data_IF_592523514653
#
_entry.id   IF_592523514653
#
_cell.length_a   1.000
_cell.length_b   1.000
_cell.length_c   1.000
_cell.angle_alpha   90.00
_cell.angle_beta   90.00
_cell.angle_gamma   90.00
#
_symmetry.space_group_name_H-M   'P 1'
#
loop_
_entity.id
_entity.type
_entity.pdbx_description
1 polymer ?
#
# COMPACT_ATOMS: atom_id res chain seq x y z
N UNK A 1 -30.54 2.60 -42.47
CA UNK A 1 -30.11 3.48 -40.95
C UNK A 1 -29.72 2.31 -40.50
N UNK A 2 -28.27 2.19 -40.45
CA UNK A 2 -27.81 1.32 -39.75
C UNK A 2 -27.54 1.90 -38.15
N UNK A 3 -28.34 1.14 -37.23
CA UNK A 3 -27.87 1.40 -35.93
C UNK A 3 -26.44 1.20 -35.21
N UNK A 4 -25.90 2.34 -34.43
CA UNK A 4 -24.87 2.17 -33.97
C UNK A 4 -24.32 1.23 -32.86
N UNK A 5 -23.07 0.55 -32.92
CA UNK A 5 -23.17 -1.04 -32.42
C UNK A 5 -22.63 -0.13 -30.50
N UNK A 6 -23.68 -0.59 -29.66
CA UNK A 6 -23.71 -0.10 -28.08
C UNK A 6 -22.89 -1.13 -27.82
N UNK A 7 -21.67 -0.50 -27.57
CA UNK A 7 -20.57 -0.48 -26.98
C UNK A 7 -20.54 -1.39 -25.32
N UNK A 8 -20.56 -2.65 -25.05
CA UNK A 8 -20.77 -3.41 -23.92
C UNK A 8 -19.98 -2.62 -23.25
N UNK A 9 -20.72 -1.85 -21.89
CA UNK A 9 -19.95 -0.90 -20.84
C UNK A 9 -19.24 -2.20 -19.95
N UNK A 10 -17.85 -2.12 -20.25
CA UNK A 10 -17.18 -3.05 -19.31
C UNK A 10 -17.16 -2.14 -17.93
N UNK A 11 -17.51 -3.81 -17.49
CA UNK A 11 -17.63 -3.16 -15.34
C UNK A 11 -16.35 -2.84 -15.02
N UNK A 12 -16.39 -1.19 -14.93
CA UNK A 12 -15.81 -0.41 -14.56
C UNK A 12 -15.43 -0.28 -12.72
N UNK A 13 -13.94 -1.74 -13.38
CA UNK A 13 -13.56 -1.72 -11.64
C UNK A 13 -13.12 -0.63 -10.90
N UNK A 14 -13.38 -0.37 -9.95
CA UNK A 14 -13.41 1.10 -9.16
C UNK A 14 -11.79 1.20 -8.38
N UNK A 15 -10.95 2.16 -8.70
CA UNK A 15 -9.67 1.89 -8.76
C UNK A 15 -9.36 2.58 -7.39
N UNK A 16 -10.10 3.24 -6.92
CA UNK A 16 -10.11 3.75 -5.19
C UNK A 16 -10.12 2.49 -4.17
N UNK A 17 -11.40 1.28 -4.51
CA UNK A 17 -11.50 0.49 -3.57
C UNK A 17 -10.07 0.18 -3.05
N UNK A 18 -9.42 -0.52 -4.35
CA UNK A 18 -8.20 -1.32 -4.72
C UNK A 18 -7.14 -0.21 -3.38
N UNK A 19 -7.24 1.08 -3.75
CA UNK A 19 -6.11 1.56 -3.59
C UNK A 19 -5.86 2.04 -1.72
N UNK A 20 -7.68 1.83 -1.64
CA UNK A 20 -7.93 2.11 -0.06
C UNK A 20 -7.70 0.72 1.07
N UNK A 21 -7.64 -0.37 0.27
CA UNK A 21 -7.58 -1.93 0.44
C UNK A 21 -5.90 -1.87 0.58
N UNK A 22 -5.04 -1.13 -0.01
CA UNK A 22 -4.01 -1.59 0.36
C UNK A 22 -3.50 -0.73 1.11
N UNK A 23 -3.70 0.29 1.30
CA UNK A 23 -3.27 1.12 2.86
C UNK A 23 -3.22 0.97 3.81
N UNK A 24 -4.51 0.40 3.79
CA UNK A 24 -5.05 -0.28 4.76
C UNK A 24 -4.40 -1.75 5.05
N UNK A 25 -4.04 -2.35 3.78
CA UNK A 25 -3.62 -3.90 4.31
C UNK A 25 -1.55 -3.31 4.86
N UNK A 26 -0.79 -2.34 4.44
CA UNK A 26 0.41 -1.93 4.46
C UNK A 26 0.26 -1.38 6.06
N UNK A 27 -0.57 -0.83 6.36
CA UNK A 27 -1.21 0.14 7.61
C UNK A 27 -1.08 -1.13 8.89
N UNK A 28 -1.96 -2.06 8.40
CA UNK A 28 -2.17 -3.10 9.29
C UNK A 28 -0.92 -4.24 9.37
N UNK A 29 0.10 -4.40 8.54
CA UNK A 29 1.03 -5.78 8.27
C UNK A 29 2.12 -4.42 9.10
N UNK A 30 2.35 -2.80 9.29
CA UNK A 30 3.44 -2.08 9.58
C UNK A 30 2.93 -2.67 11.26
N UNK A 31 1.58 -2.41 11.65
CA UNK A 31 0.95 -2.60 12.89
C UNK A 31 1.43 -4.09 13.60
N UNK A 32 1.51 -5.21 13.04
CA UNK A 32 1.48 -6.53 13.17
C UNK A 32 2.99 -6.35 13.11
N UNK A 33 4.08 -6.40 12.07
CA UNK A 33 5.31 -6.52 12.59
C UNK A 33 5.87 -5.49 13.94
N UNK A 34 5.67 -4.37 13.50
CA UNK A 34 5.56 -3.53 15.03
C UNK A 34 5.20 -4.44 16.29
N UNK A 35 3.95 -5.31 16.81
CA UNK A 35 3.39 -5.71 17.43
C UNK A 35 4.32 -7.30 18.05
N UNK A 36 4.30 -7.49 16.52
CA UNK A 36 5.89 -8.83 16.53
C UNK A 36 6.84 -8.93 16.79
N UNK A 37 7.55 -7.99 16.45
CA UNK A 37 9.16 -7.26 16.91
C UNK A 37 9.49 -6.99 18.04
N UNK A 38 8.43 -6.05 18.76
CA UNK A 38 8.80 -5.64 20.11
C UNK A 38 8.65 -6.70 21.14
N UNK A 39 8.32 -7.37 21.66
CA UNK A 39 8.23 -8.40 22.38
C UNK A 39 9.45 -9.48 21.64
N UNK A 40 9.72 -9.55 21.10
CA UNK A 40 10.70 -10.44 20.51
C UNK A 40 12.26 -9.93 20.96
N UNK A 41 12.21 -8.36 20.24
CA UNK A 41 13.12 -7.56 20.79
C UNK A 41 13.36 -7.82 22.21
N UNK A 42 12.33 -7.78 23.32
CA UNK A 42 12.57 -7.51 24.33
C UNK A 42 12.72 -8.35 25.65
N UNK A 43 13.04 -9.98 24.61
CA UNK A 43 13.01 -10.92 25.24
C UNK A 43 14.34 -11.07 24.94
N UNK A 44 14.85 -11.02 23.75
CA UNK A 44 16.63 -11.28 23.14
C UNK A 44 17.32 -9.99 24.54
N UNK A 45 16.68 -8.85 24.56
CA UNK A 45 17.72 -7.70 25.49
C UNK A 45 17.58 -8.17 26.97
N UNK A 46 16.35 -9.32 27.60
CA UNK A 46 16.16 -9.55 29.32
C UNK A 46 17.21 -10.84 28.61
N UNK A 47 17.15 -11.25 27.98
CA UNK A 47 17.66 -12.75 27.78
C UNK A 47 19.47 -12.36 27.73
N UNK A 48 19.91 -11.40 27.43
CA UNK A 48 21.30 -10.81 26.80
C UNK A 48 21.74 -10.39 28.11
N UNK A 49 20.80 -9.71 29.25
CA UNK A 49 21.38 -8.94 30.05
C UNK A 49 21.18 -9.68 31.38
N UNK A 50 20.61 -10.72 31.54
CA UNK A 50 20.22 -11.77 32.37
C UNK A 50 21.92 -13.05 32.19
N UNK A 51 21.98 -13.48 30.97
CA UNK A 51 23.42 -13.72 30.45
C UNK A 51 24.76 -12.85 30.41
N UNK A 52 24.72 -11.93 30.41
CA UNK A 52 25.93 -11.20 31.16
C UNK A 52 25.84 -11.44 32.46
N UNK A 53 24.87 -11.36 33.37
CA UNK A 53 25.11 -11.01 34.89
C UNK A 53 25.63 -12.64 35.52
N UNK A 54 25.25 -13.74 34.94
CA UNK A 54 25.34 -15.12 35.14
C UNK A 54 26.79 -16.49 34.80
N UNK A 55 27.44 -15.10 34.10
CA UNK A 55 29.13 -15.69 32.86
C UNK A 55 29.95 -15.43 33.81
N UNK A 56 29.99 -16.25 35.31
CA UNK A 56 31.26 -16.59 35.77
C UNK A 56 32.28 -16.68 34.34
N UNK A 57 33.73 -16.46 34.17
CA UNK A 57 34.49 -16.45 33.19
C UNK A 57 34.85 -18.71 32.96
N UNK A 58 34.02 -19.05 33.28
CA UNK A 58 34.41 -20.84 33.01
C UNK A 58 33.65 -21.04 31.57
N UNK A 59 34.09 -21.09 30.41
CA UNK A 59 33.99 -21.76 29.29
C UNK A 59 33.06 -21.53 28.61
N UNK A 60 31.64 -20.69 27.90
CA UNK A 60 30.55 -20.61 27.33
C UNK A 60 31.02 -20.84 26.08
N UNK A 61 30.13 -21.89 25.81
CA UNK A 61 30.76 -21.85 23.83
C UNK A 61 30.10 -20.93 23.28
N UNK A 62 31.56 -20.22 22.81
CA UNK A 62 30.84 -19.10 21.42
C UNK A 62 29.57 -19.43 20.48
N UNK A 63 29.58 -20.52 20.36
CA UNK A 63 27.88 -20.73 19.74
C UNK A 63 26.79 -19.72 19.98
N UNK A 64 26.55 -20.20 21.63
CA UNK A 64 25.93 -19.39 22.07
C UNK A 64 25.66 -17.76 21.69
N UNK A 65 26.77 -17.11 21.73
CA UNK A 65 26.43 -16.14 21.21
C UNK A 65 26.40 -15.54 20.17
N UNK A 66 27.09 -16.56 19.28
CA UNK A 66 27.19 -16.64 17.89
C UNK A 66 25.66 -16.36 17.15
N UNK A 67 25.08 -17.41 17.49
CA UNK A 67 23.63 -17.46 17.09
C UNK A 67 22.97 -16.13 17.77
N UNK A 68 22.81 -15.94 18.65
CA UNK A 68 22.13 -14.61 18.91
C UNK A 68 22.07 -13.29 17.96
N UNK A 69 23.70 -13.31 17.77
CA UNK A 69 24.34 -12.55 16.78
C UNK A 69 23.91 -12.57 15.49
N UNK A 70 23.00 -13.68 15.00
CA UNK A 70 22.83 -14.23 13.56
C UNK A 70 21.60 -13.49 13.62
N UNK A 71 20.80 -14.30 14.60
CA UNK A 71 19.06 -13.75 14.60
C UNK A 71 19.15 -12.01 14.75
N UNK A 72 19.79 -11.83 15.48
CA UNK A 72 19.44 -10.57 15.14
C UNK A 72 19.76 -9.35 13.79
N UNK A 73 20.93 -10.18 13.23
CA UNK A 73 21.01 -9.64 11.91
C UNK A 73 19.98 -9.99 11.20
N UNK A 74 19.54 -11.46 10.90
CA UNK A 74 18.68 -11.69 10.36
C UNK A 74 17.03 -11.13 9.98
N UNK A 75 16.76 -10.90 11.39
CA UNK A 75 15.60 -9.62 11.57
C UNK A 75 15.74 -8.11 11.31
N UNK A 76 16.90 -7.87 11.53
CA UNK A 76 17.48 -6.12 10.92
C UNK A 76 17.22 -6.40 9.40
N UNK A 77 17.66 -7.51 8.32
CA UNK A 77 17.72 -7.66 7.09
C UNK A 77 16.60 -7.65 6.91
N UNK A 78 15.38 -8.60 7.07
CA UNK A 78 14.27 -8.95 6.70
C UNK A 78 13.11 -7.62 6.78
N UNK A 79 13.58 -6.96 7.51
CA UNK A 79 12.60 -5.58 8.29
C UNK A 79 13.50 -4.88 7.25
N UNK A 80 14.54 -4.63 6.76
CA UNK A 80 14.76 -3.57 5.35
C UNK A 80 14.44 -3.80 4.59
N UNK A 81 14.58 -5.49 4.34
CA UNK A 81 13.63 -5.89 2.88
C UNK A 81 12.49 -5.45 2.91
N UNK A 82 11.63 -5.89 3.51
CA UNK A 82 9.93 -5.38 3.61
C UNK A 82 10.00 -4.10 3.21
N UNK A 83 10.45 -2.94 4.21
CA UNK A 83 10.71 -1.64 3.96
C UNK A 83 10.61 -0.96 2.79
N UNK A 84 11.64 -1.74 1.83
CA UNK A 84 11.64 -1.70 -0.02
C UNK A 84 11.05 -2.11 -0.49
N UNK A 85 11.04 -3.51 -0.29
CA UNK A 85 9.16 -4.06 -1.13
C UNK A 85 8.06 -2.95 -0.75
N UNK A 86 7.54 -2.89 0.19
CA UNK A 86 6.51 -1.68 0.50
C UNK A 86 7.09 -0.48 -0.24
N UNK A 87 8.21 0.22 -0.10
CA UNK A 87 8.53 1.36 -0.32
C UNK A 87 8.12 1.83 -2.21
N UNK A 88 8.79 0.14 -2.72
CA UNK A 88 8.47 0.51 -4.37
C UNK A 88 7.07 0.30 -4.80
N UNK A 89 6.29 -0.09 -3.90
CA UNK A 89 4.77 -0.26 -4.34
C UNK A 89 4.45 1.37 -3.91
N UNK A 90 4.59 2.02 -3.12
CA UNK A 90 4.47 3.27 -2.92
C UNK A 90 4.68 4.12 -3.94
N UNK A 91 5.93 4.34 -4.85
CA UNK A 91 6.93 4.55 -5.47
C UNK A 91 6.04 4.46 -7.19
N UNK A 92 5.54 3.14 -7.66
CA UNK A 92 4.89 2.86 -8.64
C UNK A 92 3.42 3.77 -8.56
N UNK A 93 2.68 3.68 -7.74
CA UNK A 93 1.53 4.66 -7.85
C UNK A 93 1.61 5.72 -7.09
N UNK A 94 2.77 6.78 -6.52
CA UNK A 94 3.10 8.07 -6.56
C UNK A 94 3.24 8.38 -8.36
N UNK A 95 3.89 7.54 -8.96
CA UNK A 95 3.85 7.36 -10.39
C UNK A 95 2.97 7.41 -11.84
N UNK A 96 1.55 6.60 -11.14
CA UNK A 96 0.53 6.56 -11.64
C UNK A 96 -0.07 8.00 -11.15
N UNK A 97 0.01 8.39 -10.01
CA UNK A 97 -1.15 9.75 -9.87
C UNK A 97 -0.34 10.65 -10.31
N UNK A 98 0.87 11.30 -10.68
CA UNK A 98 1.76 12.25 -11.47
C UNK A 98 0.83 12.22 -12.74
N UNK A 99 0.80 10.84 -13.42
CA UNK A 99 0.44 10.78 -14.85
C UNK A 99 -1.35 11.29 -14.83
N UNK A 100 -1.97 11.11 -13.51
CA UNK A 100 -3.02 11.95 -13.73
C UNK A 100 -3.35 13.50 -13.40
N UNK A 101 -2.25 14.02 -12.51
CA UNK A 101 -2.18 15.40 -12.48
C UNK A 101 -1.47 15.95 -13.21
N UNK A 102 -0.74 15.22 -14.56
CA UNK A 102 -0.37 15.85 -16.09
C UNK A 102 -1.47 16.33 -17.08
N UNK A 103 -2.80 16.14 -16.34
CA UNK A 103 -3.72 16.44 -17.42
C UNK A 103 -3.94 15.51 -18.76
N UNK A 104 -2.94 14.06 -18.50
CA UNK A 104 -3.16 13.23 -19.32
C UNK A 104 -4.49 12.13 -19.74
N UNK A 105 -5.02 11.44 -20.93
CA UNK A 105 -6.06 10.47 -20.57
C UNK A 105 -5.32 9.72 -19.72
N UNK A 106 -5.71 9.10 -18.74
CA UNK A 106 -5.53 7.38 -18.60
C UNK A 106 -5.65 6.53 -19.25
N UNK A 107 -6.34 6.30 -20.29
CA UNK A 107 -6.76 5.81 -21.23
C UNK A 107 -5.96 5.37 -22.55
N UNK A 108 -6.07 7.17 -23.16
CA UNK A 108 -5.24 7.22 -24.38
C UNK A 108 -3.72 7.85 -24.25
N UNK A 109 -3.38 8.16 -23.09
CA UNK A 109 -2.41 8.86 -22.54
C UNK A 109 -2.39 10.49 -23.67
N UNK A 110 -3.35 10.83 -24.45
CA UNK A 110 -3.71 11.84 -24.91
C UNK A 110 -3.20 13.29 -24.21
N UNK A 111 -2.70 14.06 -24.48
CA UNK A 111 -2.60 15.27 -23.55
C UNK A 111 -3.81 15.95 -23.88
N UNK A 112 -4.94 16.22 -22.44
CA UNK A 112 -6.44 16.60 -22.22
C UNK A 112 -5.94 18.15 -21.99
N UNK A 113 -4.81 18.13 -21.04
CA UNK A 113 -4.48 19.96 -20.56
C UNK A 113 -5.02 21.03 -21.53
N UNK A 114 -4.72 20.99 -23.01
CA UNK A 114 -4.91 21.62 -24.24
C UNK A 114 -6.12 21.90 -24.61
N UNK A 115 -7.07 20.66 -23.63
CA UNK A 115 -8.67 21.07 -24.68
C UNK A 115 -9.94 21.39 -23.47
N UNK A 116 -10.51 22.28 -24.23
CA UNK A 116 -11.56 22.76 -22.90
C UNK A 116 -12.41 22.39 -22.44
N UNK A 117 -13.17 21.22 -23.00
CA UNK A 117 -14.21 20.37 -23.39
C UNK A 117 -13.85 19.55 -22.16
N UNK A 118 -12.56 18.79 -22.02
CA UNK A 118 -12.14 18.03 -21.31
C UNK A 118 -12.58 16.70 -21.76
N UNK A 119 -12.76 16.45 -23.20
CA UNK A 119 -13.12 15.16 -24.00
C UNK A 119 -11.67 14.30 -24.52
N UNK A 120 -11.45 13.21 -24.39
CA UNK A 120 -10.17 12.89 -25.01
C UNK A 120 -10.46 12.81 -26.86
N UNK A 121 -10.23 13.76 -27.65
CA UNK A 121 -10.72 12.84 -29.18
C UNK A 121 -9.86 11.74 -29.73
N UNK A 122 -8.90 11.31 -29.44
CA UNK A 122 -8.66 9.62 -29.44
C UNK A 122 -9.57 8.70 -29.45
N UNK A 123 -9.90 8.86 -27.76
CA UNK A 123 -11.10 7.76 -26.98
C UNK A 123 -12.79 8.32 -26.75
N UNK A 124 -12.58 9.66 -26.80
CA UNK A 124 -14.08 10.09 -26.63
C UNK A 124 -14.76 10.09 -25.21
N UNK A 125 -13.47 9.81 -24.46
CA UNK A 125 -13.84 9.52 -22.98
C UNK A 125 -13.84 11.37 -22.34
N UNK A 126 -15.32 11.56 -21.89
CA UNK A 126 -15.18 12.46 -21.23
C UNK A 126 -15.00 12.36 -19.87
N UNK A 127 -13.65 13.11 -19.38
CA UNK A 127 -13.38 13.45 -17.95
C UNK A 127 -13.62 13.97 -16.84
N UNK A 128 -14.92 15.47 -17.22
CA UNK A 128 -15.52 15.88 -16.20
C UNK A 128 -16.47 15.07 -15.50
N UNK A 129 -17.07 13.64 -16.74
CA UNK A 129 -18.17 12.81 -16.11
C UNK A 129 -17.77 11.85 -15.03
N UNK A 130 -15.86 11.38 -15.66
CA UNK A 130 -15.00 10.35 -14.89
C UNK A 130 -15.19 11.11 -13.43
N UNK A 131 -14.57 12.29 -13.31
CA UNK A 131 -14.57 13.10 -12.09
C UNK A 131 -15.79 13.39 -11.12
N UNK A 132 -16.41 13.47 -11.87
CA UNK A 132 -18.20 13.55 -11.00
C UNK A 132 -18.27 12.11 -10.71
N UNK A 133 -18.71 11.11 -11.11
CA UNK A 133 -18.61 10.01 -11.13
C UNK A 133 -18.30 9.03 -10.16
N UNK A 134 -16.55 9.70 -9.81
CA UNK A 134 -15.46 9.40 -9.03
C UNK A 134 -15.83 9.84 -7.33
N UNK A 135 -15.88 11.41 -7.37
CA UNK A 135 -16.76 12.01 -6.31
C UNK A 135 -17.85 11.87 -5.92
N UNK A 136 -19.03 11.05 -6.54
CA UNK A 136 -20.13 11.16 -5.90
C UNK A 136 -19.56 9.48 -5.16
N UNK A 137 -19.00 8.21 -5.98
CA UNK A 137 -18.59 7.07 -5.22
C UNK A 137 -18.06 7.11 -4.41
N UNK A 138 -17.43 8.72 -3.84
CA UNK A 138 -16.63 8.65 -2.61
C UNK A 138 -17.41 9.03 -1.41
N UNK A 139 -17.86 10.26 -1.90
CA UNK A 139 -19.14 10.58 -0.88
C UNK A 139 -20.55 9.24 -0.53
N UNK A 140 -20.69 8.57 -1.79
CA UNK A 140 -21.38 7.15 -1.08
C UNK A 140 -20.60 6.52 -0.52
N UNK A 141 -19.37 6.42 -0.46
CA UNK A 141 -18.82 5.37 0.40
C UNK A 141 -18.34 6.11 1.72
N UNK A 142 -18.14 7.43 1.76
CA UNK A 142 -17.74 7.83 3.62
C UNK A 142 -19.05 7.80 3.97
N UNK A 143 -20.35 8.05 3.20
CA UNK A 143 -21.60 7.48 3.38
C UNK A 143 -21.90 6.07 4.11
N UNK A 144 -21.06 5.47 3.63
CA UNK A 144 -21.36 3.87 4.52
C UNK A 144 -21.26 3.29 5.34
N UNK A 145 -20.78 3.97 6.51
CA UNK A 145 -20.53 3.40 7.88
C UNK A 145 -21.94 2.89 8.94
N UNK A 146 -23.05 3.77 8.77
CA UNK A 146 -24.11 3.70 9.88
C UNK A 146 -25.03 3.14 9.57
N UNK A 147 -25.24 2.28 8.29
CA UNK A 147 -26.33 1.24 8.51
C UNK A 147 -26.13 -0.49 8.69
N UNK A 148 -25.66 -0.58 9.40
CA UNK A 148 -25.04 -2.10 9.57
C UNK A 148 -24.96 -2.16 10.33
N UNK A 149 -24.24 -1.74 11.75
CA UNK A 149 -24.05 -2.51 12.72
C UNK A 149 -25.21 -2.25 13.96
N UNK A 150 -25.79 -4.03 14.22
CA UNK A 150 -26.74 -3.86 14.84
C UNK A 150 -26.36 -3.40 16.35
N UNK A 151 -26.89 -2.64 17.02
CA UNK A 151 -26.76 -2.50 18.42
C UNK A 151 -27.09 -3.39 19.67
#
# INVERSE_FOLDING_TARGET
MATPPTNPTRPRRRPFRRFLAVMLDVRQRWWLALWFWLPVGGVVIVMSHEAQQVLEPATVPYFGLSLIRWLAVAGIAMSLLHWLLSGMQIGAYKRMLRRHESGHCPDCNYDIAAHPDAVCPECGCDHRARRREAIDALRRAKQWPLKGVPR
#
